data_IF_352704467064
#
_entry.id   IF_352704467064
#
_cell.length_a   1.000
_cell.length_b   1.000
_cell.length_c   1.000
_cell.angle_alpha   90.00
_cell.angle_beta   90.00
_cell.angle_gamma   90.00
#
_symmetry.space_group_name_H-M   'P 1'
#
loop_
_entity.id
_entity.type
_entity.pdbx_description
1 polymer ?
#
# COMPACT_ATOMS: atom_id res chain seq x y z
N UNK A 1 -33.87 48.88 2.47
CA UNK A 1 -32.56 48.66 1.77
C UNK A 1 -31.52 47.86 2.85
N UNK A 2 -31.69 47.66 3.93
CA UNK A 2 -30.88 46.97 5.01
C UNK A 2 -31.06 45.57 4.88
N UNK A 3 -32.42 44.99 4.93
CA UNK A 3 -32.62 43.19 4.48
C UNK A 3 -32.20 42.80 3.47
N UNK A 4 -32.12 43.99 2.73
CA UNK A 4 -31.15 43.50 1.42
C UNK A 4 -29.84 42.95 1.02
N UNK A 5 -29.22 43.57 1.99
CA UNK A 5 -27.58 43.94 2.13
C UNK A 5 -27.30 42.29 3.00
N UNK A 6 -28.34 42.35 3.91
CA UNK A 6 -28.34 41.30 5.29
C UNK A 6 -28.68 39.53 4.11
N UNK A 7 -29.43 39.57 3.32
CA UNK A 7 -29.82 38.43 2.33
C UNK A 7 -28.29 38.36 1.45
N UNK A 8 -27.89 39.68 0.59
CA UNK A 8 -26.72 39.44 0.09
C UNK A 8 -25.29 38.99 0.75
N UNK A 9 -25.00 39.37 2.01
CA UNK A 9 -24.63 38.72 3.01
C UNK A 9 -24.36 36.90 3.15
N UNK A 10 -25.55 36.93 3.58
CA UNK A 10 -25.98 34.92 4.00
C UNK A 10 -25.61 34.48 2.59
N UNK A 11 -26.15 35.05 1.45
CA UNK A 11 -25.99 34.17 0.32
C UNK A 11 -24.56 34.18 -0.33
N UNK A 12 -23.51 35.31 -0.11
CA UNK A 12 -21.92 35.08 -0.35
C UNK A 12 -21.31 33.94 0.42
N UNK A 13 -22.06 33.79 2.05
CA UNK A 13 -21.21 33.15 3.57
C UNK A 13 -22.03 31.34 2.89
N UNK A 14 -22.50 31.16 1.55
CA UNK A 14 -23.23 30.23 1.30
C UNK A 14 -21.99 29.19 0.68
N UNK A 15 -22.05 27.74 1.54
CA UNK A 15 -21.07 26.52 1.10
C UNK A 15 -20.97 26.73 -0.16
N UNK A 16 -21.54 26.93 -1.09
CA UNK A 16 -21.74 26.64 -2.37
C UNK A 16 -21.76 28.07 -3.31
N UNK A 17 -21.33 29.39 -2.56
CA UNK A 17 -21.45 30.55 -3.36
C UNK A 17 -19.47 29.93 -3.47
N UNK A 18 -19.75 31.06 -5.21
CA UNK A 18 -17.83 31.35 -5.78
C UNK A 18 -17.14 31.44 -4.44
N UNK A 19 -17.20 32.28 -3.40
CA UNK A 19 -16.78 32.62 -2.54
C UNK A 19 -16.50 31.36 -1.40
N UNK A 20 -17.64 30.85 -0.70
CA UNK A 20 -17.36 29.60 0.13
C UNK A 20 -16.67 28.25 -0.72
N UNK A 21 -16.93 28.23 -1.92
CA UNK A 21 -16.07 27.25 -2.56
C UNK A 21 -14.55 27.67 -2.67
N UNK A 22 -14.59 28.83 -2.55
CA UNK A 22 -12.49 29.49 -2.36
C UNK A 22 -12.06 29.19 -1.00
N UNK A 23 -13.25 29.30 0.13
CA UNK A 23 -12.97 29.11 1.42
C UNK A 23 -12.09 27.58 1.18
N UNK A 24 -10.90 27.56 1.54
CA UNK A 24 -9.96 26.71 1.71
C UNK A 24 -10.27 25.79 3.02
N UNK A 25 -10.77 24.45 2.97
CA UNK A 25 -11.67 24.19 3.97
C UNK A 25 -10.28 23.33 4.73
N UNK A 26 -10.27 23.80 6.30
CA UNK A 26 -9.26 23.86 7.05
C UNK A 26 -9.39 22.10 7.57
N UNK A 27 -8.59 21.33 6.51
CA UNK A 27 -8.47 20.23 6.98
C UNK A 27 -7.52 19.65 8.86
N UNK A 28 -8.54 19.32 9.33
CA UNK A 28 -8.13 18.88 10.57
C UNK A 28 -6.45 18.18 10.58
N UNK A 29 -5.67 18.63 11.49
CA UNK A 29 -4.32 17.97 11.63
C UNK A 29 -4.55 16.41 11.47
N UNK A 30 -5.46 15.83 11.78
CA UNK A 30 -5.08 14.46 12.28
C UNK A 30 -6.01 13.98 11.28
N UNK A 31 -7.05 14.76 10.45
CA UNK A 31 -7.72 14.36 8.83
C UNK A 31 -6.12 14.19 7.82
N UNK A 32 -5.35 15.42 7.54
CA UNK A 32 -4.36 15.43 7.12
C UNK A 32 -3.65 14.67 7.08
N UNK A 33 -2.99 13.77 8.83
CA UNK A 33 -1.93 12.53 9.10
C UNK A 33 -2.51 11.50 8.39
N UNK A 34 -3.51 11.48 8.23
CA UNK A 34 -4.49 10.30 7.86
C UNK A 34 -4.44 10.26 6.06
N UNK A 35 -4.70 11.27 5.52
CA UNK A 35 -4.49 11.51 4.14
C UNK A 35 -2.99 11.46 3.54
N UNK A 36 -1.97 12.24 4.00
CA UNK A 36 -0.21 11.62 3.94
C UNK A 36 -0.18 9.89 3.74
N UNK A 37 -0.65 9.42 4.77
CA UNK A 37 -0.90 8.38 5.32
C UNK A 37 -0.89 6.99 4.15
N UNK A 38 -2.42 7.32 3.65
CA UNK A 38 -3.17 7.03 2.92
C UNK A 38 -2.03 6.73 1.36
N UNK A 39 -2.08 8.23 1.14
CA UNK A 39 -1.07 8.77 -0.16
C UNK A 39 0.29 7.77 0.12
N UNK A 40 1.21 7.57 1.10
CA UNK A 40 2.36 6.92 1.32
C UNK A 40 1.96 5.25 1.13
N UNK A 41 1.39 4.81 1.54
CA UNK A 41 0.93 3.14 1.49
C UNK A 41 0.33 2.96 -0.08
N UNK A 42 -0.32 4.16 -0.76
CA UNK A 42 -0.74 3.95 -2.22
C UNK A 42 0.44 4.09 -3.00
N UNK A 43 2.11 4.63 -2.87
CA UNK A 43 2.69 4.98 -3.06
C UNK A 43 3.67 3.36 -3.37
N UNK A 44 3.75 3.32 -1.65
CA UNK A 44 4.10 1.48 -1.87
C UNK A 44 3.57 0.55 -2.91
N UNK A 45 2.32 0.32 -2.61
CA UNK A 45 1.80 -0.50 -3.35
C UNK A 45 1.96 -0.40 -4.89
N UNK A 46 2.14 1.20 -5.51
CA UNK A 46 2.71 1.38 -6.32
C UNK A 46 3.95 0.91 -7.18
N UNK A 47 5.25 0.97 -6.36
CA UNK A 47 6.23 0.33 -5.98
C UNK A 47 6.40 -1.01 -5.98
N UNK A 48 5.70 -1.90 -5.42
CA UNK A 48 5.17 -2.97 -5.33
C UNK A 48 4.93 -4.22 -6.46
N UNK A 49 3.79 -3.56 -6.63
CA UNK A 49 3.28 -3.59 -8.44
C UNK A 49 4.44 -3.46 -9.46
N UNK A 50 5.09 -2.47 -9.28
CA UNK A 50 6.00 -2.44 -10.40
C UNK A 50 7.38 -3.30 -10.01
N UNK A 51 7.55 -3.56 -9.05
CA UNK A 51 8.51 -4.65 -8.97
C UNK A 51 8.33 -6.14 -9.69
N UNK A 52 6.63 -6.70 -9.16
CA UNK A 52 5.90 -7.70 -9.53
C UNK A 52 5.72 -7.83 -11.02
N UNK A 53 5.89 -6.99 -11.69
CA UNK A 53 5.43 -6.56 -13.01
C UNK A 53 7.24 -6.42 -13.82
N UNK A 54 8.15 -6.45 -12.90
CA UNK A 54 9.45 -6.51 -13.49
C UNK A 54 10.04 -7.74 -13.27
N UNK A 55 9.61 -8.53 -12.12
CA UNK A 55 9.74 -10.05 -11.88
C UNK A 55 9.41 -10.98 -13.23
N UNK A 56 7.77 -10.68 -13.19
CA UNK A 56 7.06 -11.21 -14.19
C UNK A 56 7.97 -11.34 -15.93
N UNK A 57 8.22 -9.59 -16.02
CA UNK A 57 8.35 -9.92 -17.25
C UNK A 57 9.76 -11.01 -17.36
N UNK A 58 10.77 -11.26 -15.74
CA UNK A 58 12.21 -11.31 -16.36
C UNK A 58 11.66 -12.98 -16.18
N UNK A 59 10.38 -13.93 -15.64
CA UNK A 59 10.52 -14.99 -15.89
C UNK A 59 10.10 -15.48 -17.66
N UNK A 60 9.21 -14.32 -17.74
CA UNK A 60 8.45 -14.77 -19.32
C UNK A 60 10.13 -14.99 -19.82
N UNK A 61 10.75 -13.73 -20.19
CA UNK A 61 11.87 -14.04 -20.93
C UNK A 61 12.86 -15.04 -20.60
N UNK A 62 13.08 -15.26 -19.68
CA UNK A 62 13.51 -16.62 -19.48
C UNK A 62 13.01 -18.50 -19.83
N UNK A 63 11.60 -18.04 -19.32
CA UNK A 63 10.88 -18.85 -20.29
C UNK A 63 10.76 -19.44 -21.75
N UNK A 64 11.27 -17.96 -22.52
CA UNK A 64 11.02 -18.01 -23.96
C UNK A 64 12.56 -18.18 -24.43
N UNK A 65 13.78 -17.95 -23.52
CA UNK A 65 14.87 -18.24 -23.67
C UNK A 65 14.91 -20.31 -23.46
N UNK A 66 14.25 -20.72 -22.74
CA UNK A 66 14.31 -22.34 -22.22
C UNK A 66 13.44 -22.79 -23.47
N UNK A 67 12.70 -22.29 -24.32
CA UNK A 67 12.04 -22.81 -25.33
C UNK A 67 12.94 -22.70 -26.77
N UNK A 68 13.80 -21.74 -26.82
CA UNK A 68 14.56 -21.67 -28.10
C UNK A 68 15.62 -22.66 -27.39
N UNK A 69 15.85 -23.22 -26.20
CA UNK A 69 17.19 -23.98 -26.12
C UNK A 69 16.73 -25.60 -25.90
N UNK A 70 15.38 -25.62 -26.23
CA UNK A 70 15.29 -26.48 -25.74
C UNK A 70 15.58 -28.19 -24.12
N UNK A 71 15.73 -26.86 -23.61
CA UNK A 71 16.03 -26.83 -22.20
C UNK A 71 16.46 -25.91 -21.37
N UNK A 72 15.35 -25.31 -19.90
CA UNK A 72 16.35 -24.60 -19.14
C UNK A 72 16.81 -25.07 -18.32
N UNK A 73 18.34 -24.87 -18.28
CA UNK A 73 19.29 -25.13 -17.51
C UNK A 73 19.02 -25.37 -16.16
N UNK A 74 18.93 -26.40 -15.32
CA UNK A 74 18.77 -25.92 -13.99
C UNK A 74 18.66 -24.76 -13.08
N UNK A 75 20.10 -23.94 -13.33
CA UNK A 75 19.89 -22.39 -13.53
C UNK A 75 18.53 -21.74 -13.35
N UNK A 76 18.42 -21.87 -14.70
CA UNK A 76 17.22 -21.11 -14.93
C UNK A 76 15.74 -21.17 -14.49
N UNK A 77 15.57 -22.88 -14.16
CA UNK A 77 14.40 -23.01 -13.33
C UNK A 77 14.27 -22.83 -11.44
N UNK A 78 15.42 -23.00 -11.36
CA UNK A 78 15.50 -22.31 -9.81
C UNK A 78 15.60 -21.05 -9.73
N UNK A 79 15.90 -20.22 -10.96
CA UNK A 79 15.92 -18.47 -11.04
C UNK A 79 14.20 -18.35 -11.08
N UNK A 80 13.70 -18.81 -11.72
CA UNK A 80 11.81 -19.33 -12.05
C UNK A 80 11.44 -18.98 -10.67
N UNK A 81 11.60 -20.17 -9.96
CA UNK A 81 11.21 -20.94 -9.04
C UNK A 81 10.88 -19.10 -7.96
N UNK A 82 12.70 -18.89 -7.58
CA UNK A 82 12.80 -17.95 -7.03
C UNK A 82 11.97 -16.26 -6.98
N UNK A 83 12.00 -16.59 -8.39
CA UNK A 83 10.99 -14.52 -8.90
C UNK A 83 9.12 -14.78 -8.30
N UNK A 84 9.20 -16.46 -8.75
CA UNK A 84 7.44 -16.64 -8.71
C UNK A 84 7.24 -16.77 -6.89
N UNK A 85 8.50 -17.42 -5.85
CA UNK A 85 8.04 -16.84 -4.55
C UNK A 85 8.06 -15.92 -4.24
N UNK A 86 9.10 -15.02 -4.67
CA UNK A 86 9.54 -13.55 -4.17
C UNK A 86 7.64 -12.60 -4.60
N UNK A 87 7.27 -13.00 -5.69
CA UNK A 87 6.00 -12.19 -6.38
C UNK A 87 5.25 -12.54 -5.00
N UNK A 88 5.01 -13.84 -5.24
CA UNK A 88 3.73 -14.22 -4.06
C UNK A 88 3.59 -13.90 -2.58
N UNK A 89 4.95 -13.48 -2.22
CA UNK A 89 5.15 -12.58 -0.93
C UNK A 89 4.67 -11.13 -0.98
N UNK A 90 5.29 -10.53 -2.58
CA UNK A 90 4.48 -8.90 -2.86
C UNK A 90 3.52 -8.91 -2.88
N UNK A 91 2.72 -10.24 -3.41
CA UNK A 91 1.52 -9.91 -3.60
C UNK A 91 0.40 -9.58 -2.69
N UNK A 92 0.74 -11.06 -1.59
CA UNK A 92 0.60 -10.73 -0.16
C UNK A 92 0.56 -9.67 0.53
N UNK A 93 1.75 -8.51 0.39
CA UNK A 93 1.95 -7.81 1.25
C UNK A 93 0.76 -6.54 -0.11
N UNK A 94 0.93 -6.35 -1.09
CA UNK A 94 -0.08 -5.59 -1.70
C UNK A 94 -1.73 -5.48 -1.33
N UNK A 95 -2.17 -6.66 -1.16
CA UNK A 95 -3.24 -6.59 -0.45
C UNK A 95 -3.57 -6.67 0.98
N UNK A 96 -2.52 -6.64 1.70
CA UNK A 96 -2.89 -6.19 3.29
C UNK A 96 -2.25 -5.25 3.34
N UNK A 97 -1.80 -3.76 2.58
CA UNK A 97 -1.37 -2.34 2.36
C UNK A 97 -2.92 -2.45 1.86
N UNK A 98 -3.53 -2.51 1.02
CA UNK A 98 -4.92 -2.17 0.26
C UNK A 98 -6.31 -2.19 1.38
N UNK A 99 -6.13 -3.38 2.38
CA UNK A 99 -6.43 -3.76 3.04
C UNK A 99 -6.80 -2.07 4.56
N UNK A 100 -5.68 -2.30 4.61
CA UNK A 100 -5.09 -1.46 5.85
C UNK A 100 -5.40 0.62 5.36
N UNK A 101 -5.42 0.37 3.63
CA UNK A 101 -5.73 2.03 3.54
C UNK A 101 -7.12 2.12 3.55
N UNK A 102 -7.76 1.24 3.16
CA UNK A 102 -9.10 1.09 3.03
C UNK A 102 -9.94 1.06 4.74
N UNK A 103 -9.09 0.57 5.73
CA UNK A 103 -9.57 0.95 7.35
C UNK A 103 -9.31 2.44 7.13
N UNK A 104 -7.97 3.24 6.89
CA UNK A 104 -7.86 4.39 7.66
C UNK A 104 -8.80 5.46 6.75
N UNK A 105 -9.25 5.20 5.65
CA UNK A 105 -10.51 5.59 4.86
C UNK A 105 -11.74 5.46 5.24
N UNK A 106 -12.03 4.38 6.14
CA UNK A 106 -13.38 4.14 6.98
C UNK A 106 -13.19 4.46 8.25
N UNK A 107 -11.66 5.28 8.78
CA UNK A 107 -11.19 5.61 10.10
C UNK A 107 -11.42 4.16 11.21
N UNK A 108 -11.48 3.39 10.57
CA UNK A 108 -11.73 1.88 11.65
C UNK A 108 -10.35 1.90 12.25
N UNK A 109 -8.92 2.24 11.71
CA UNK A 109 -7.93 1.98 12.57
C UNK A 109 -7.39 3.54 12.80
N UNK A 110 -6.41 3.24 13.61
CA UNK A 110 -5.53 4.44 13.81
C UNK A 110 -4.67 4.69 13.25
N UNK A 111 -3.93 6.37 12.87
CA UNK A 111 -2.85 6.71 12.69
C UNK A 111 -1.72 5.91 12.91
N UNK A 112 -1.42 6.09 14.33
CA UNK A 112 -0.61 5.66 15.22
C UNK A 112 -0.41 4.11 15.38
N UNK A 113 -1.00 3.37 14.86
CA UNK A 113 -0.80 1.67 14.46
C UNK A 113 -0.42 1.57 13.68
N UNK A 114 -0.53 2.68 12.22
CA UNK A 114 0.15 2.65 10.46
C UNK A 114 1.74 2.85 10.56
N UNK A 115 1.69 3.77 12.10
CA UNK A 115 2.86 4.48 11.64
C UNK A 115 4.05 3.65 12.36
N UNK A 116 3.65 2.72 13.26
CA UNK A 116 4.12 1.61 14.14
C UNK A 116 4.92 0.30 13.05
N UNK A 117 4.17 0.63 11.54
CA UNK A 117 4.58 -0.58 10.86
C UNK A 117 5.30 0.09 9.64
N UNK A 118 5.78 1.46 9.73
CA UNK A 118 5.51 2.27 8.26
C UNK A 118 7.34 1.42 8.24
N UNK A 119 8.21 1.47 9.15
CA UNK A 119 9.40 1.25 8.81
C UNK A 119 9.99 -0.04 8.45
N UNK A 120 8.62 -0.99 8.81
CA UNK A 120 9.13 -2.27 8.25
C UNK A 120 8.50 -3.04 6.76
N UNK A 121 7.61 -1.95 6.68
CA UNK A 121 7.23 -1.81 4.96
C UNK A 121 8.26 -0.93 3.99
N UNK A 122 8.86 -0.29 4.35
CA UNK A 122 9.98 0.79 3.73
C UNK A 122 10.85 -0.22 3.91
N UNK A 123 11.38 -1.09 4.27
CA UNK A 123 12.53 -1.75 4.63
C UNK A 123 12.22 -3.29 3.46
N UNK A 124 10.99 -3.83 3.56
CA UNK A 124 11.00 -4.83 3.36
C UNK A 124 10.64 -4.34 1.44
N UNK A 125 9.52 -3.33 1.15
CA UNK A 125 10.09 -2.42 -0.30
C UNK A 125 11.65 -2.55 -0.89
N UNK A 126 12.54 -1.63 -0.06
CA UNK A 126 13.57 -1.45 -0.44
C UNK A 126 14.61 -2.75 -0.51
N UNK A 127 14.16 -3.51 0.40
CA UNK A 127 15.27 -4.93 0.04
C UNK A 127 14.58 -5.75 -1.09
N UNK A 128 13.39 -5.80 -1.42
CA UNK A 128 12.94 -6.14 -2.83
C UNK A 128 13.36 -5.75 -4.39
N UNK A 129 13.45 -4.60 -4.15
CA UNK A 129 14.40 -3.46 -4.80
C UNK A 129 15.50 -4.10 -5.38
N UNK A 130 16.47 -4.05 -4.39
CA UNK A 130 17.67 -4.65 -4.51
C UNK A 130 18.22 -6.19 -4.84
N UNK A 131 16.78 -7.22 -4.52
CA UNK A 131 17.19 -8.23 -4.36
C UNK A 131 17.83 -9.11 -5.53
N UNK A 132 18.41 -8.66 -6.45
CA UNK A 132 19.12 -9.33 -7.63
C UNK A 132 20.00 -9.87 -7.05
N UNK A 133 21.31 -9.36 -6.04
CA UNK A 133 22.24 -9.71 -5.53
C UNK A 133 22.46 -10.27 -4.12
N UNK A 134 21.83 -9.67 -3.11
CA UNK A 134 21.70 -9.82 -2.26
C UNK A 134 21.11 -11.44 -1.91
N UNK A 135 19.99 -11.72 -2.05
CA UNK A 135 19.58 -12.76 -1.30
C UNK A 135 20.36 -13.98 -1.70
N UNK A 136 21.27 -14.48 -2.66
CA UNK A 136 22.41 -15.11 -2.35
C UNK A 136 23.44 -15.58 -1.46
N UNK A 137 23.17 -14.16 -0.66
CA UNK A 137 23.84 -14.08 0.97
C UNK A 137 23.07 -13.93 2.18
N UNK A 138 21.99 -13.67 1.83
CA UNK A 138 20.76 -13.31 2.92
C UNK A 138 19.78 -14.31 3.05
N UNK A 139 19.37 -15.43 1.92
CA UNK A 139 18.48 -16.50 2.02
C UNK A 139 17.94 -16.68 3.53
N UNK A 140 18.69 -16.71 5.04
CA UNK A 140 17.97 -16.79 5.80
C UNK A 140 17.29 -15.92 7.01
N UNK A 141 17.54 -14.33 6.18
CA UNK A 141 16.74 -13.81 7.26
C UNK A 141 15.48 -13.42 7.58
N UNK A 142 14.94 -14.65 8.22
CA UNK A 142 13.87 -15.11 9.06
C UNK A 142 13.72 -13.53 9.75
N UNK A 143 13.55 -12.08 9.81
CA UNK A 143 13.12 -11.15 10.23
C UNK A 143 11.57 -10.58 9.31
N UNK A 144 11.10 -11.32 8.65
CA UNK A 144 9.39 -11.46 7.96
C UNK A 144 8.87 -11.32 8.70
N UNK A 145 9.24 -12.45 9.51
CA UNK A 145 7.92 -13.22 10.17
C UNK A 145 7.44 -12.20 11.28
N UNK A 146 7.82 -11.93 12.38
CA UNK A 146 7.35 -10.78 13.32
C UNK A 146 6.69 -9.93 12.42
N UNK A 147 7.05 -9.11 11.38
CA UNK A 147 6.06 -8.01 10.56
C UNK A 147 5.67 -8.62 10.17
N UNK A 148 5.25 -10.16 9.23
CA UNK A 148 3.55 -10.46 8.75
C UNK A 148 3.01 -10.74 9.67
N UNK A 149 3.11 -10.80 10.54
CA UNK A 149 2.21 -11.68 11.86
C UNK A 149 1.87 -10.03 12.67
N UNK A 150 2.64 -9.14 12.59
CA UNK A 150 1.79 -7.91 12.78
C UNK A 150 1.35 -7.46 12.01
N UNK A 151 1.27 -7.35 10.57
CA UNK A 151 0.30 -6.91 9.42
C UNK A 151 -0.86 -7.77 9.74
N UNK A 152 -1.11 -8.92 9.96
CA UNK A 152 -2.24 -10.18 9.99
C UNK A 152 -2.82 -9.77 11.21
N UNK A 153 -1.73 -9.26 12.28
CA UNK A 153 -2.88 -8.86 13.60
C UNK A 153 -3.72 -7.52 13.03
N UNK A 154 -3.29 -6.74 12.56
CA UNK A 154 -4.13 -5.85 12.36
C UNK A 154 -4.63 -6.12 11.71
N UNK A 155 -4.87 -6.49 10.39
CA UNK A 155 -6.03 -6.65 9.31
C UNK A 155 -7.15 -7.83 9.93
N UNK A 156 -6.81 -8.58 10.74
CA UNK A 156 -7.80 -9.46 11.58
C UNK A 156 -8.19 -9.29 11.99
N UNK A 157 -7.73 -8.35 13.50
CA UNK A 157 -8.66 -7.95 14.56
C UNK A 157 -9.59 -6.95 13.68
N UNK A 158 -9.23 -5.76 12.71
CA UNK A 158 -10.06 -5.12 12.41
C UNK A 158 -11.10 -5.43 11.40
N UNK A 159 -11.11 -6.63 10.59
CA UNK A 159 -12.01 -6.97 9.35
C UNK A 159 -12.97 -8.20 10.41
N UNK A 160 -12.82 -8.90 11.64
CA UNK A 160 -13.56 -9.28 12.84
C UNK A 160 -14.21 -8.54 13.27
N UNK A 161 -13.92 -7.36 13.98
CA UNK A 161 -14.54 -6.18 14.58
C UNK A 161 -15.47 -5.69 13.43
N UNK A 162 -15.53 -5.69 12.00
CA UNK A 162 -16.51 -5.10 11.03
C UNK A 162 -17.69 -5.91 11.15
N UNK A 163 -17.50 -7.04 10.80
CA UNK A 163 -18.78 -8.37 10.80
C UNK A 163 -19.78 -8.55 12.21
N UNK A 164 -19.57 -7.67 13.19
CA UNK A 164 -20.32 -7.59 14.06
C UNK A 164 -21.11 -6.50 14.40
N UNK A 165 -20.91 -5.34 13.52
CA UNK A 165 -21.58 -3.88 13.89
C UNK A 165 -22.38 -3.90 12.64
N UNK A 166 -23.18 -4.86 11.85
CA UNK A 166 -24.29 -4.81 10.91
C UNK A 166 -24.76 -6.31 10.97
N UNK A 167 -25.30 -6.34 12.21
CA UNK A 167 -26.14 -7.60 12.80
C UNK A 167 -27.03 -6.43 13.90
#
# INVERSE_FOLDING_TARGET
MERFKVIEKEMKTKAYSKEGLGTAVRIDAKEQQRIDLTQWIADKVEELQRQVEGAEAEVESLQAGAKRKGKAGEAGQARIDLLELQNERRQWHISQLEIIMRLLENSSLKVEDVEGVKEDVDFFVSMNAVSNTFHSLYGHLTHLVPFRKRILIMTKVFTRTSIWTTL
#
